data_IF_253879809671
#
_entry.id   IF_253879809671
#
_cell.length_a   1.000
_cell.length_b   1.000
_cell.length_c   1.000
_cell.angle_alpha   90.00
_cell.angle_beta   90.00
_cell.angle_gamma   90.00
#
_symmetry.space_group_name_H-M   'P 1'
#
loop_
_entity.id
_entity.type
_entity.pdbx_description
1 polymer ?
#
# COMPACT_ATOMS: atom_id res chain seq x y z
N UNK A 1 3.01 20.39 -25.06
CA UNK A 1 2.86 19.18 -24.53
C UNK A 1 4.64 19.54 -24.64
N UNK A 2 5.71 18.52 -23.88
CA UNK A 2 7.08 18.48 -23.64
C UNK A 2 7.28 18.14 -25.24
N UNK A 3 6.44 17.21 -25.92
CA UNK A 3 6.93 16.74 -27.05
C UNK A 3 6.99 17.81 -28.48
N UNK A 4 6.35 18.77 -27.71
CA UNK A 4 6.60 20.01 -29.12
C UNK A 4 7.68 21.35 -28.48
N UNK A 5 8.44 20.62 -27.78
CA UNK A 5 9.88 21.33 -27.71
C UNK A 5 10.93 20.94 -28.35
N UNK A 6 11.86 21.83 -29.14
CA UNK A 6 12.81 20.87 -29.88
C UNK A 6 13.60 20.10 -28.74
N UNK A 7 14.64 19.25 -29.36
CA UNK A 7 15.51 18.59 -28.84
C UNK A 7 16.48 18.83 -27.97
N UNK A 8 17.00 20.29 -28.49
CA UNK A 8 17.86 21.16 -28.05
C UNK A 8 17.53 22.03 -27.10
N UNK A 9 16.62 22.18 -26.42
CA UNK A 9 15.62 23.04 -25.86
C UNK A 9 16.46 22.39 -24.05
N UNK A 10 17.42 23.97 -23.79
CA UNK A 10 17.68 23.64 -22.68
C UNK A 10 16.81 22.96 -21.58
N UNK A 11 16.72 22.45 -20.43
CA UNK A 11 16.40 21.53 -19.64
C UNK A 11 15.13 20.54 -20.35
N UNK A 12 14.61 20.22 -21.43
CA UNK A 12 13.45 19.65 -22.02
C UNK A 12 13.87 18.57 -21.46
N UNK A 13 15.32 18.07 -21.15
CA UNK A 13 15.88 16.29 -20.70
C UNK A 13 15.53 15.74 -19.07
N UNK A 14 15.75 17.22 -18.51
CA UNK A 14 15.23 17.56 -16.70
C UNK A 14 13.98 17.20 -16.70
N UNK A 15 13.00 18.71 -17.57
CA UNK A 15 11.84 18.33 -17.26
C UNK A 15 10.83 16.55 -17.77
N UNK A 16 11.40 15.73 -19.21
CA UNK A 16 10.98 14.50 -19.26
C UNK A 16 11.07 13.92 -17.84
N UNK A 17 12.36 13.71 -17.64
CA UNK A 17 12.53 13.14 -16.26
C UNK A 17 11.76 13.07 -14.83
N UNK A 18 11.79 14.49 -14.45
CA UNK A 18 10.78 15.07 -13.60
C UNK A 18 9.11 14.36 -13.95
N UNK A 19 8.49 14.33 -15.31
CA UNK A 19 7.28 13.78 -15.65
C UNK A 19 7.33 12.26 -15.11
N UNK A 20 8.13 11.09 -16.02
CA UNK A 20 8.51 9.89 -14.69
C UNK A 20 8.61 9.62 -14.12
N UNK A 21 9.36 10.79 -13.39
CA UNK A 21 9.39 10.41 -11.49
C UNK A 21 7.96 10.59 -10.86
N UNK A 22 7.58 11.72 -11.72
CA UNK A 22 5.74 11.86 -10.92
C UNK A 22 4.91 11.07 -11.13
N UNK A 23 4.91 10.35 -12.44
CA UNK A 23 4.37 9.41 -12.78
C UNK A 23 4.24 7.59 -11.84
N UNK A 24 5.59 7.87 -11.72
CA UNK A 24 6.17 6.66 -10.74
C UNK A 24 5.48 6.89 -9.39
N UNK A 25 5.51 7.87 -8.69
CA UNK A 25 5.06 8.37 -7.64
C UNK A 25 3.58 7.93 -7.32
N UNK A 26 2.73 8.25 -8.57
CA UNK A 26 1.47 8.34 -8.94
C UNK A 26 1.12 6.63 -8.52
N UNK A 27 1.71 5.72 -9.34
CA UNK A 27 1.99 4.54 -9.64
C UNK A 27 1.92 3.81 -8.06
N UNK A 28 2.66 4.42 -7.30
CA UNK A 28 3.24 3.97 -5.77
C UNK A 28 2.19 4.15 -5.25
N UNK A 29 1.32 5.35 -4.88
CA UNK A 29 0.22 5.81 -4.23
C UNK A 29 -0.63 5.58 -4.45
N UNK A 30 -0.86 4.32 -5.94
CA UNK A 30 -1.88 3.47 -6.00
C UNK A 30 -1.39 2.25 -5.87
N UNK A 31 -0.79 1.64 -5.56
CA UNK A 31 -0.03 0.51 -5.12
C UNK A 31 -0.60 0.46 -3.31
N UNK A 32 -0.16 2.02 -2.55
CA UNK A 32 -0.32 2.10 -1.01
C UNK A 32 -1.80 1.60 -0.91
N UNK A 33 -3.00 2.78 -1.54
CA UNK A 33 -4.29 2.76 -1.65
C UNK A 33 -4.90 1.45 -1.74
N UNK A 34 -3.95 0.51 -2.88
CA UNK A 34 -4.89 -0.93 -2.62
C UNK A 34 -4.32 -1.63 -1.95
N UNK A 35 -3.08 -1.68 -1.23
CA UNK A 35 -2.17 -2.25 0.11
C UNK A 35 -3.73 -1.95 1.26
N UNK A 36 -3.84 -0.43 1.70
CA UNK A 36 -4.51 -0.11 2.84
C UNK A 36 -5.74 -0.60 2.82
N UNK A 37 -6.35 -0.63 1.74
CA UNK A 37 -7.69 -1.38 2.00
C UNK A 37 -7.97 -2.78 2.05
N UNK A 38 -6.93 -3.63 1.26
CA UNK A 38 -6.83 -4.83 1.68
C UNK A 38 -6.26 -4.71 3.40
N UNK A 39 -5.55 -4.25 3.82
CA UNK A 39 -5.27 -4.16 5.40
C UNK A 39 -6.76 -4.10 6.05
N UNK A 40 -7.68 -3.01 5.66
CA UNK A 40 -8.37 -2.66 6.28
C UNK A 40 -10.13 -4.02 6.20
N UNK A 41 -10.15 -3.96 5.10
CA UNK A 41 -10.59 -5.54 4.76
C UNK A 41 -10.00 -6.79 5.61
N UNK A 42 -8.73 -7.10 5.97
CA UNK A 42 -8.34 -8.13 6.86
C UNK A 42 -8.48 -8.01 8.56
N UNK A 43 -8.38 -6.55 8.52
CA UNK A 43 -8.57 -6.31 9.87
C UNK A 43 -10.21 -6.35 10.35
N UNK A 44 -10.66 -6.23 9.64
CA UNK A 44 -12.70 -5.82 9.62
C UNK A 44 -12.49 -7.64 9.81
N UNK A 45 -12.35 -8.58 9.22
CA UNK A 45 -12.33 -9.92 9.07
C UNK A 45 -11.91 -10.48 10.36
N UNK A 46 -10.68 -10.28 10.91
CA UNK A 46 -9.90 -10.04 12.37
C UNK A 46 -10.92 -10.00 13.73
N UNK A 47 -11.52 -8.60 13.60
CA UNK A 47 -12.55 -8.24 14.39
C UNK A 47 -13.86 -9.26 14.70
N UNK A 48 -14.52 -9.54 13.29
CA UNK A 48 -15.26 -11.06 13.12
C UNK A 48 -15.47 -11.91 13.64
N UNK A 49 -13.84 -12.17 13.44
CA UNK A 49 -13.59 -14.17 13.73
C UNK A 49 -13.15 -13.95 15.03
N UNK A 50 -12.28 -12.40 15.90
CA UNK A 50 -12.49 -12.64 17.59
C UNK A 50 -14.07 -12.75 18.06
N UNK A 51 -15.00 -11.75 18.00
CA UNK A 51 -16.59 -11.84 17.95
C UNK A 51 -16.55 -13.35 18.07
N UNK A 52 -16.59 -14.12 16.41
CA UNK A 52 -17.27 -15.27 17.00
C UNK A 52 -16.69 -16.51 17.54
N UNK A 53 -15.33 -16.25 18.12
CA UNK A 53 -14.19 -17.36 18.80
C UNK A 53 -15.37 -16.97 20.52
N UNK A 54 -15.44 -16.17 20.39
CA UNK A 54 -15.33 -15.65 22.15
C UNK A 54 -17.19 -16.33 22.21
N UNK A 55 -18.42 -16.28 21.40
CA UNK A 55 -19.40 -16.50 21.03
C UNK A 55 -19.76 -17.98 21.12
N UNK A 56 -18.84 -18.93 20.65
CA UNK A 56 -18.80 -20.07 20.31
C UNK A 56 -18.39 -21.21 21.82
N UNK A 57 -19.24 -22.39 21.67
CA UNK A 57 -18.73 -23.37 22.82
C UNK A 57 -18.35 -24.99 22.17
N UNK A 58 -17.61 -26.04 23.00
CA UNK A 58 -17.32 -26.89 22.12
C UNK A 58 -16.61 -27.20 21.18
N UNK A 59 -16.47 -28.01 20.44
CA UNK A 59 -15.93 -28.29 19.11
C UNK A 59 -16.11 -27.10 18.12
N UNK A 60 -17.15 -26.12 18.32
CA UNK A 60 -17.22 -25.07 17.10
C UNK A 60 -16.36 -24.21 17.82
N UNK A 61 -16.02 -24.13 18.91
CA UNK A 61 -14.69 -23.20 19.48
C UNK A 61 -13.59 -23.67 18.89
N UNK A 62 -13.29 -24.85 18.69
CA UNK A 62 -11.96 -24.52 18.23
C UNK A 62 -12.19 -24.54 16.68
N UNK A 63 -12.96 -24.60 16.08
CA UNK A 63 -13.08 -23.94 14.58
C UNK A 63 -12.92 -22.95 14.18
N UNK A 64 -13.76 -21.92 15.06
CA UNK A 64 -13.46 -20.89 15.67
C UNK A 64 -12.17 -20.35 15.67
N UNK A 65 -11.42 -20.78 16.78
CA UNK A 65 -9.78 -20.76 16.73
C UNK A 65 -9.15 -20.37 15.90
N UNK A 66 -9.46 -21.49 15.01
CA UNK A 66 -8.69 -21.88 13.43
C UNK A 66 -8.71 -20.98 13.25
N UNK A 67 -10.14 -20.42 12.57
CA UNK A 67 -10.50 -19.15 11.94
C UNK A 67 -9.78 -18.13 12.14
N UNK A 68 -9.94 -17.84 13.43
CA UNK A 68 -9.04 -16.86 13.98
C UNK A 68 -7.81 -16.61 14.04
N UNK A 69 -6.56 -17.67 13.80
CA UNK A 69 -5.75 -17.66 13.28
C UNK A 69 -5.39 -17.34 12.35
N UNK A 70 -6.32 -17.68 11.61
CA UNK A 70 -5.75 -17.45 9.79
C UNK A 70 -5.96 -15.51 9.71
N UNK A 71 -6.96 -15.45 10.35
CA UNK A 71 -7.81 -14.04 10.37
C UNK A 71 -6.75 -13.30 10.56
N UNK A 72 -5.87 -13.43 12.00
CA UNK A 72 -5.13 -13.13 12.35
C UNK A 72 -3.65 -12.32 11.43
N UNK A 73 -3.29 -14.00 10.98
CA UNK A 73 -2.05 -13.88 10.15
C UNK A 73 -2.56 -13.42 8.89
N UNK A 74 -3.93 -13.21 8.25
CA UNK A 74 -3.65 -12.21 7.72
C UNK A 74 -3.62 -10.40 7.53
N UNK A 75 -4.41 -10.28 8.68
CA UNK A 75 -4.13 -9.18 8.79
C UNK A 75 -2.61 -8.34 9.35
N UNK A 76 -2.37 -9.31 9.48
CA UNK A 76 -0.31 -9.17 10.18
C UNK A 76 0.29 -9.17 8.48
N UNK A 77 -0.29 -9.70 7.77
CA UNK A 77 0.36 -9.41 6.17
C UNK A 77 0.12 -8.61 5.62
N UNK A 78 -1.11 -8.58 5.64
CA UNK A 78 -1.73 -7.51 4.79
C UNK A 78 -1.24 -5.97 5.67
N UNK A 79 -1.44 -5.80 6.76
CA UNK A 79 -1.00 -4.29 7.12
C UNK A 79 0.38 -4.57 6.77
N UNK A 80 1.43 -5.44 7.56
CA UNK A 80 2.77 -5.22 6.52
C UNK A 80 3.26 -4.57 5.24
N UNK A 81 2.38 -5.56 4.55
CA UNK A 81 2.17 -5.21 2.95
C UNK A 81 2.01 -3.52 2.74
N UNK A 82 1.24 -2.95 3.42
CA UNK A 82 0.44 -1.92 3.22
C UNK A 82 1.76 -0.77 3.76
N UNK A 83 2.30 -1.20 5.00
CA UNK A 83 3.14 -0.72 5.79
C UNK A 83 4.53 -0.03 4.48
N UNK A 84 4.34 -1.20 4.10
CA UNK A 84 6.34 -1.31 3.15
C UNK A 84 5.78 -0.35 1.86
N UNK A 85 4.31 -0.25 1.72
CA UNK A 85 4.07 0.44 0.27
C UNK A 85 3.97 1.33 0.61
N UNK A 86 3.84 2.09 1.84
CA UNK A 86 3.57 3.38 2.11
C UNK A 86 5.25 3.85 2.59
N UNK A 87 6.09 2.93 3.23
CA UNK A 87 7.52 3.61 2.99
C UNK A 87 7.98 3.62 1.43
N UNK A 88 7.69 2.85 0.64
CA UNK A 88 8.62 2.82 -0.79
C UNK A 88 8.10 4.35 -1.45
N UNK A 89 6.49 4.44 -1.05
CA UNK A 89 6.43 6.13 -1.50
C UNK A 89 7.02 6.99 -0.91
N UNK A 90 6.72 7.31 0.59
CA UNK A 90 7.50 8.30 0.84
C UNK A 90 8.97 8.39 0.64
N UNK A 91 9.47 7.12 0.56
CA UNK A 91 11.04 7.68 -0.21
C UNK A 91 11.02 7.97 -1.14
N UNK A 92 10.26 7.35 -2.31
CA UNK A 92 10.17 8.16 -3.00
C UNK A 92 9.84 9.87 -3.88
N UNK A 93 8.80 10.38 -2.87
CA UNK A 93 8.53 11.58 -2.72
C UNK A 93 9.76 12.46 -2.18
N UNK A 94 10.42 11.97 -0.80
CA UNK A 94 11.55 12.36 -0.27
C UNK A 94 12.81 12.48 -1.52
N UNK A 95 12.84 11.50 -2.58
CA UNK A 95 14.10 11.52 -3.54
C UNK A 95 13.50 12.54 -4.30
N UNK A 96 12.55 12.77 -5.23
CA UNK A 96 11.93 14.08 -5.59
C UNK A 96 12.04 15.44 -5.40
N UNK A 97 11.50 15.60 -3.93
CA UNK A 97 11.75 17.00 -3.68
C UNK A 97 13.27 17.34 -2.96
N UNK A 98 14.12 16.57 -2.81
CA UNK A 98 15.78 16.89 -2.82
C UNK A 98 15.99 17.05 -4.13
N UNK A 99 15.32 16.54 -5.41
CA UNK A 99 16.01 16.76 -6.78
C UNK A 99 15.23 18.68 -7.33
N UNK A 100 14.24 18.89 -6.43
CA UNK A 100 13.58 19.69 -7.00
C UNK A 100 13.89 21.36 -6.42
N UNK A 101 14.15 21.14 -5.02
CA UNK A 101 14.92 22.19 -3.93
C UNK A 101 15.87 22.09 -3.58
#
# INVERSE_FOLDING_TARGET
>A
MLADLPEAAGGRAELAGLVEALAEQRRLLGVFQAAAREAGLADAALVRARAAAEDRSGQAREQARAQLNRASQEAGRTGQAADAAWAAWQKGVQALRARTG
#
